data_IF_727991451663
#
_entry.id   IF_727991451663
#
_cell.length_a   1.000
_cell.length_b   1.000
_cell.length_c   1.000
_cell.angle_alpha   90.00
_cell.angle_beta   90.00
_cell.angle_gamma   90.00
#
_symmetry.space_group_name_H-M   'P 1'
#
loop_
_entity.id
_entity.type
_entity.pdbx_description
1 polymer ?
#
# COMPACT_ATOMS: atom_id res chain seq x y z
N UNK A 1 15.63 -26.86 -29.74
CA UNK A 1 13.90 -26.14 -30.10
C UNK A 1 14.51 -24.70 -29.31
N UNK A 2 14.78 -23.82 -29.52
CA UNK A 2 14.80 -22.43 -29.10
C UNK A 2 13.44 -22.03 -28.37
N UNK A 3 13.28 -22.20 -26.90
CA UNK A 3 12.00 -21.49 -26.25
C UNK A 3 12.93 -21.30 -24.94
N UNK A 4 13.29 -20.04 -25.30
CA UNK A 4 13.60 -18.93 -23.99
C UNK A 4 11.92 -18.55 -24.36
N UNK A 5 10.70 -18.80 -23.28
CA UNK A 5 9.78 -18.04 -23.11
C UNK A 5 10.39 -16.98 -21.78
N UNK A 6 11.11 -16.02 -22.09
CA UNK A 6 11.07 -15.32 -21.37
C UNK A 6 9.67 -13.94 -21.25
N UNK A 7 8.93 -14.53 -21.71
CA UNK A 7 7.96 -14.02 -21.61
C UNK A 7 7.22 -13.95 -20.11
N UNK A 8 7.15 -13.31 -19.26
CA UNK A 8 6.64 -13.02 -17.89
C UNK A 8 5.18 -13.19 -17.99
N UNK A 9 4.30 -14.56 -17.97
CA UNK A 9 3.87 -14.65 -17.68
C UNK A 9 2.66 -14.02 -16.95
N UNK A 10 1.49 -13.44 -17.24
CA UNK A 10 1.08 -12.14 -16.78
C UNK A 10 -0.32 -12.73 -15.59
N UNK A 11 -0.14 -14.55 -15.55
CA UNK A 11 -1.26 -15.19 -15.00
C UNK A 11 0.18 -16.00 -13.93
N UNK A 12 1.47 -15.60 -13.36
CA UNK A 12 2.01 -16.24 -12.74
C UNK A 12 1.78 -15.69 -11.59
N UNK A 13 1.57 -16.40 -10.29
CA UNK A 13 1.09 -15.39 -9.02
C UNK A 13 2.03 -14.98 -8.38
N UNK A 14 1.77 -13.73 -8.40
CA UNK A 14 2.59 -12.77 -7.13
C UNK A 14 2.40 -12.63 -5.88
N UNK A 15 3.14 -12.18 -4.96
CA UNK A 15 3.20 -12.52 -3.36
C UNK A 15 3.08 -10.68 -3.73
N UNK A 16 2.20 -10.32 -2.89
CA UNK A 16 2.18 -8.86 -2.27
C UNK A 16 3.04 -8.40 -1.70
N UNK A 17 3.84 -7.03 -2.64
CA UNK A 17 5.14 -6.40 -2.24
C UNK A 17 5.43 -6.13 -0.48
N UNK A 18 3.56 -5.62 -0.19
CA UNK A 18 3.70 -4.91 0.95
C UNK A 18 3.26 -6.60 2.43
N UNK A 19 3.23 -7.54 2.21
CA UNK A 19 3.53 -8.96 3.18
C UNK A 19 2.34 -9.04 3.17
N UNK A 20 1.68 -9.37 1.96
CA UNK A 20 0.20 -9.80 2.58
C UNK A 20 -0.24 -11.11 1.96
N UNK A 21 -0.53 -12.14 2.81
CA UNK A 21 -1.04 -13.36 2.50
C UNK A 21 -2.01 -14.00 1.23
N UNK A 22 -2.38 -12.78 0.19
CA UNK A 22 -3.01 -12.74 -0.89
C UNK A 22 -1.91 -13.53 -2.39
N UNK A 23 -2.25 -14.55 -2.72
CA UNK A 23 -2.03 -14.91 -3.96
C UNK A 23 -3.10 -14.48 -5.33
N UNK A 24 -2.31 -13.48 -6.24
CA UNK A 24 -3.06 -12.53 -7.56
C UNK A 24 -2.18 -12.96 -8.58
N UNK A 25 -2.71 -13.17 -9.58
CA UNK A 25 -1.65 -12.94 -10.65
C UNK A 25 -1.93 -11.07 -11.19
N UNK A 26 0.11 -10.91 -11.35
CA UNK A 26 0.42 -10.00 -11.42
C UNK A 26 -0.27 -8.80 -12.20
N UNK A 27 -1.06 -9.28 -13.04
CA UNK A 27 -1.79 -7.93 -14.08
C UNK A 27 -2.94 -8.19 -12.65
N UNK A 28 -3.55 -8.24 -11.96
CA UNK A 28 -4.17 -8.13 -10.33
C UNK A 28 -3.66 -7.45 -10.03
N UNK A 29 -2.36 -6.81 -9.66
CA UNK A 29 -1.70 -6.58 -8.59
C UNK A 29 -2.34 -4.59 -8.43
N UNK A 30 -2.52 -3.94 -9.46
CA UNK A 30 -3.44 -2.47 -9.07
C UNK A 30 -4.72 -3.21 -8.28
N UNK A 31 -5.50 -3.70 -8.64
CA UNK A 31 -6.87 -4.13 -8.02
C UNK A 31 -6.55 -4.54 -6.81
N UNK A 32 -5.47 -5.11 -6.11
CA UNK A 32 -5.43 -5.68 -5.30
C UNK A 32 -4.79 -5.00 -3.80
N UNK A 33 -4.10 -3.94 -4.63
CA UNK A 33 -3.18 -2.68 -3.96
C UNK A 33 -4.66 -1.47 -3.31
N UNK A 34 -5.60 -1.25 -4.41
CA UNK A 34 -6.91 -0.66 -4.15
C UNK A 34 -7.54 -1.74 -3.33
N UNK A 35 -8.09 -2.80 -3.26
CA UNK A 35 -9.25 -3.42 -2.76
C UNK A 35 -8.33 -3.68 -1.11
N UNK A 36 -6.92 -3.77 -0.87
CA UNK A 36 -6.35 -4.50 0.27
C UNK A 36 -5.98 -2.91 0.67
N UNK A 37 -6.16 -1.96 0.82
CA UNK A 37 -5.18 -0.70 0.73
C UNK A 37 -5.06 -0.63 2.02
N UNK A 38 -6.27 -0.23 3.23
CA UNK A 38 -6.47 -0.25 4.23
C UNK A 38 -5.12 -1.17 5.52
N UNK A 39 -5.61 -2.53 4.36
CA UNK A 39 -4.15 -3.97 5.33
C UNK A 39 -3.25 -3.21 5.19
N UNK A 40 -2.78 -2.74 3.64
CA UNK A 40 -1.61 -2.40 3.66
C UNK A 40 -0.92 -1.22 4.65
N UNK A 41 -1.92 0.13 4.65
CA UNK A 41 -1.44 1.06 5.37
C UNK A 41 -1.38 0.38 7.01
N UNK A 42 -2.29 -0.24 7.39
CA UNK A 42 -2.46 -0.20 8.70
C UNK A 42 -1.13 -1.31 9.20
N UNK A 43 -0.49 -2.13 8.24
CA UNK A 43 1.05 -2.81 8.15
C UNK A 43 2.03 -2.04 8.50
N UNK A 44 1.92 -0.92 7.36
CA UNK A 44 3.08 -0.28 6.62
C UNK A 44 2.99 0.44 8.15
N UNK A 45 1.85 1.36 9.02
CA UNK A 45 1.71 2.32 10.12
C UNK A 45 1.96 1.68 11.24
N UNK A 46 1.79 0.17 11.13
CA UNK A 46 2.46 -0.07 12.67
C UNK A 46 3.65 -0.49 12.48
N UNK A 47 4.66 -0.50 11.24
CA UNK A 47 5.92 -0.14 11.09
C UNK A 47 6.65 0.70 11.35
N UNK A 48 6.04 2.02 10.91
CA UNK A 48 6.75 3.48 11.03
C UNK A 48 6.38 3.41 12.46
N UNK A 49 4.93 3.54 12.88
CA UNK A 49 4.61 3.39 14.57
C UNK A 49 4.48 2.70 15.40
N UNK A 50 5.74 2.17 15.65
CA UNK A 50 5.76 0.96 16.23
C UNK A 50 5.43 0.82 18.06
N UNK A 51 5.12 2.55 18.41
CA UNK A 51 4.75 2.92 19.98
C UNK A 51 3.64 3.66 19.86
N UNK A 52 3.32 4.07 18.43
CA UNK A 52 2.74 5.70 19.24
C UNK A 52 1.22 5.26 18.99
N UNK A 53 0.59 3.73 18.28
CA UNK A 53 -0.58 3.67 17.95
C UNK A 53 -1.44 2.51 18.33
N UNK A 54 -2.67 2.51 18.99
CA UNK A 54 -3.21 1.23 19.52
C UNK A 54 -3.84 0.58 17.90
N UNK A 55 -4.58 -0.79 17.48
CA UNK A 55 -4.38 -1.10 16.56
C UNK A 55 -5.88 -0.44 15.91
N UNK A 56 -6.99 -0.34 16.37
CA UNK A 56 -7.65 0.58 16.13
C UNK A 56 -7.07 2.59 15.93
N UNK A 57 -6.50 2.88 16.54
CA UNK A 57 -5.92 4.44 16.22
C UNK A 57 -5.03 3.83 14.69
N UNK A 58 -4.22 3.04 14.57
CA UNK A 58 -3.60 2.83 13.33
C UNK A 58 -4.66 2.88 12.10
N UNK A 59 -5.82 1.95 12.34
CA UNK A 59 -7.14 2.01 11.25
C UNK A 59 -7.66 3.26 11.14
N UNK A 60 -7.98 4.07 12.29
CA UNK A 60 -8.94 5.22 11.81
C UNK A 60 -7.58 6.29 10.94
N UNK A 61 -6.20 6.50 11.34
CA UNK A 61 -5.18 6.87 10.75
C UNK A 61 -4.86 6.36 9.27
N UNK A 62 -4.97 4.90 8.98
CA UNK A 62 -5.21 4.84 7.59
C UNK A 62 -6.42 5.27 7.08
N UNK A 63 -7.57 5.04 7.35
CA UNK A 63 -8.63 6.42 7.17
C UNK A 63 -8.55 7.70 6.66
N UNK A 64 -8.09 8.28 7.83
CA UNK A 64 -7.68 9.53 7.47
C UNK A 64 -6.59 9.77 6.36
N UNK A 65 -5.70 8.78 6.27
CA UNK A 65 -4.86 9.15 5.30
C UNK A 65 -5.61 8.76 3.51
N UNK A 66 -6.09 7.56 3.56
CA UNK A 66 -7.16 7.90 2.68
C UNK A 66 -8.01 8.64 2.42
N UNK A 67 -8.46 9.74 2.82
CA UNK A 67 -9.61 10.22 2.93
C UNK A 67 -8.83 11.67 2.30
N UNK A 68 -7.31 12.36 2.48
CA UNK A 68 -6.67 12.89 2.21
C UNK A 68 -5.96 12.65 0.96
N UNK A 69 -5.87 11.41 1.01
CA UNK A 69 -5.41 11.34 -0.52
C UNK A 69 -6.68 11.27 -1.81
N UNK A 70 -6.71 12.54 -1.94
CA UNK A 70 -7.69 13.07 -3.13
C UNK A 70 -7.23 12.68 -4.44
N UNK A 71 -6.01 11.97 -5.16
CA UNK A 71 -5.02 11.35 -6.14
C UNK A 71 -5.56 10.10 -6.29
N UNK A 72 -5.35 9.03 -5.46
CA UNK A 72 -5.34 8.30 -5.07
C UNK A 72 -4.12 7.16 -4.96
N UNK A 73 -3.19 8.29 -5.07
CA UNK A 73 -1.52 7.84 -4.55
C UNK A 73 -1.36 6.85 -3.71
N UNK A 74 -1.94 6.21 -2.59
CA UNK A 74 -1.92 5.36 -1.96
C UNK A 74 -2.32 4.14 -2.34
N UNK A 75 -3.56 4.23 -3.15
CA UNK A 75 -3.51 2.56 -3.90
C UNK A 75 -2.78 2.21 -5.30
N UNK A 76 -2.06 3.11 -6.02
CA UNK A 76 -1.13 3.35 -7.05
C UNK A 76 0.38 3.11 -6.66
N UNK A 77 0.52 3.11 -5.57
CA UNK A 77 1.90 2.45 -4.99
C UNK A 77 2.03 1.32 -5.25
N UNK A 78 3.07 0.61 -5.42
CA UNK A 78 3.39 -0.87 -6.28
C UNK A 78 4.66 -1.08 -4.83
N UNK A 79 5.13 -0.58 -4.38
CA UNK A 79 5.95 -0.54 -3.41
C UNK A 79 6.53 0.15 -2.53
N UNK A 80 6.27 -1.21 -0.92
CA UNK A 80 6.56 -0.38 0.56
C UNK A 80 7.84 1.45 0.35
N UNK A 81 8.13 1.62 -0.21
CA UNK A 81 8.92 2.55 -0.15
C UNK A 81 8.20 4.11 -0.22
N UNK A 82 7.87 3.32 -2.11
CA UNK A 82 6.62 4.58 -2.85
C UNK A 82 5.28 4.91 -1.67
N UNK A 83 5.15 3.97 -1.18
CA UNK A 83 3.57 4.17 -0.56
C UNK A 83 4.20 4.69 0.88
N UNK A 84 5.27 4.37 1.70
CA UNK A 84 6.07 4.88 2.69
C UNK A 84 6.02 6.44 2.66
N UNK A 85 6.62 7.32 1.36
CA UNK A 85 6.77 8.47 0.93
C UNK A 85 5.40 9.26 0.71
N UNK A 86 4.59 8.74 0.11
CA UNK A 86 2.83 9.16 -0.05
C UNK A 86 2.47 9.77 1.18
N UNK A 87 2.48 8.68 2.03
CA UNK A 87 1.94 8.33 3.86
C UNK A 87 2.10 9.66 4.27
N UNK A 88 3.61 9.21 4.50
CA UNK A 88 4.78 10.73 5.03
C UNK A 88 4.22 11.84 4.33
N UNK A 89 4.12 12.27 3.33
CA UNK A 89 3.62 13.10 2.74
C UNK A 89 1.98 13.77 2.84
N UNK A 90 1.58 12.90 3.13
CA UNK A 90 -0.07 13.30 3.40
C UNK A 90 -0.07 13.64 4.83
N UNK A 91 0.80 12.55 5.62
CA UNK A 91 1.16 13.20 7.14
C UNK A 91 1.27 14.80 7.46
N UNK A 92 2.49 14.81 6.77
CA UNK A 92 3.34 16.40 6.72
C UNK A 92 1.85 17.18 6.62
N UNK A 93 0.67 16.94 5.35
CA UNK A 93 -0.44 18.31 4.91
C UNK A 93 -1.07 17.73 5.79
N UNK A 94 -1.32 16.69 6.27
CA UNK A 94 -2.93 17.36 7.84
C UNK A 94 -1.80 17.90 8.53
N UNK A 95 -0.71 17.65 9.21
CA UNK A 95 -0.38 18.40 10.15
C UNK A 95 -0.11 19.93 9.76
N UNK A 96 0.20 20.54 8.80
CA UNK A 96 0.12 21.46 7.92
C UNK A 96 -1.37 21.96 7.53
N UNK A 97 -2.44 21.66 7.26
CA UNK A 97 -3.73 21.73 7.45
C UNK A 97 -4.43 22.49 8.90
N UNK A 98 -4.07 21.93 10.07
CA UNK A 98 -4.22 21.82 10.85
C UNK A 98 -3.47 22.96 12.00
N UNK A 99 -3.01 23.78 11.23
CA UNK A 99 -2.07 25.04 12.21
C UNK A 99 -2.65 26.16 11.65
#
# INVERSE_FOLDING_TARGET
MDRHCVTVCPMRPMKCPFGCDSSFPERNLEQHCSEFLQAHLHKLLKAIHKKGFTDEGLKDHALLLEKHDNDGKLAKSRDVRSLTNVVKNLEAKIKDDSS
#
